data_IF_898303721136
#
_entry.id   IF_898303721136
#
_cell.length_a   1.000
_cell.length_b   1.000
_cell.length_c   1.000
_cell.angle_alpha   90.00
_cell.angle_beta   90.00
_cell.angle_gamma   90.00
#
_symmetry.space_group_name_H-M   'P 1'
#
loop_
_entity.id
_entity.type
_entity.pdbx_description
1 polymer ?
#
# COMPACT_ATOMS: atom_id res chain seq x y z
N UNK A 1 55.87 44.71 25.36
CA UNK A 1 55.04 45.61 26.11
C UNK A 1 54.04 45.42 25.13
N UNK A 2 53.15 45.49 25.87
CA UNK A 2 52.05 45.82 26.79
C UNK A 2 50.67 45.00 26.60
N UNK A 3 50.66 44.23 27.73
CA UNK A 3 49.37 43.27 28.42
C UNK A 3 48.53 44.40 28.66
N UNK A 4 47.04 43.34 28.03
CA UNK A 4 45.77 43.74 28.74
C UNK A 4 45.10 42.53 28.85
N UNK A 5 44.32 41.87 29.79
CA UNK A 5 43.28 40.85 30.12
C UNK A 5 42.06 42.01 31.11
N UNK A 6 41.16 41.15 30.72
CA UNK A 6 40.07 41.19 30.20
C UNK A 6 38.70 41.65 31.13
N UNK A 7 37.32 41.48 30.43
CA UNK A 7 35.98 41.72 30.99
C UNK A 7 35.32 40.61 31.30
N UNK A 8 34.86 39.86 32.50
CA UNK A 8 33.76 39.25 32.55
C UNK A 8 32.93 40.16 33.46
N UNK A 9 31.76 40.14 33.02
CA UNK A 9 30.64 40.46 33.32
C UNK A 9 29.33 39.38 32.90
N UNK A 10 29.17 38.14 33.98
CA UNK A 10 28.29 38.35 35.36
C UNK A 10 26.62 38.79 34.98
N UNK A 11 26.41 37.53 34.95
CA UNK A 11 24.79 37.23 35.85
C UNK A 11 23.72 38.48 36.32
N UNK A 12 22.79 38.44 35.97
CA UNK A 12 21.54 38.93 36.45
C UNK A 12 20.08 37.92 36.33
N UNK A 13 20.00 37.14 37.21
CA UNK A 13 18.62 36.13 37.36
C UNK A 13 17.35 37.76 37.48
N UNK A 14 16.61 37.27 36.76
CA UNK A 14 14.97 38.23 37.75
C UNK A 14 13.91 37.09 37.50
N UNK A 15 14.25 36.51 38.72
CA UNK A 15 12.49 35.91 38.88
C UNK A 15 11.60 36.79 39.34
N UNK A 16 10.25 37.08 39.03
CA UNK A 16 9.24 37.47 39.84
C UNK A 16 8.24 36.79 38.63
N UNK A 17 6.78 36.69 39.54
CA UNK A 17 5.99 36.54 40.48
C UNK A 17 4.63 35.55 39.95
N UNK A 18 4.36 34.84 40.32
CA UNK A 18 2.95 34.18 40.90
C UNK A 18 1.76 35.19 40.73
N UNK A 19 0.62 34.66 39.94
CA UNK A 19 -0.56 35.13 39.95
C UNK A 19 -1.60 33.74 40.13
N UNK A 20 -2.23 33.22 40.78
CA UNK A 20 -3.12 32.06 41.19
C UNK A 20 -4.20 32.82 41.51
N UNK A 21 -5.24 32.53 40.46
CA UNK A 21 -6.83 32.79 41.00
C UNK A 21 -7.62 31.46 40.37
N UNK A 22 -7.53 30.57 41.99
CA UNK A 22 -8.61 30.13 42.20
C UNK A 22 -9.86 30.38 42.18
N UNK A 23 -10.70 29.76 41.16
CA UNK A 23 -12.47 30.07 41.37
C UNK A 23 -13.09 28.56 41.12
N UNK A 24 -13.82 28.42 42.96
CA UNK A 24 -14.16 27.17 43.10
C UNK A 24 -15.47 27.49 42.96
N UNK A 25 -16.44 26.49 43.00
CA UNK A 25 -17.86 26.71 43.00
C UNK A 25 -18.46 26.34 41.94
N UNK A 26 -19.45 25.21 41.80
CA UNK A 26 -20.12 24.44 42.38
C UNK A 26 -20.84 22.93 42.09
N UNK A 27 -20.79 21.83 42.89
CA UNK A 27 -21.43 20.69 42.70
C UNK A 27 -23.06 21.34 42.55
N UNK A 28 -24.09 20.95 41.79
CA UNK A 28 -25.32 20.27 41.95
C UNK A 28 -25.12 19.26 40.94
N UNK A 29 -25.62 17.86 41.79
CA UNK A 29 -25.92 16.52 41.14
C UNK A 29 -27.26 16.57 40.68
N UNK A 30 -27.62 16.39 39.19
CA UNK A 30 -28.74 15.61 38.94
C UNK A 30 -28.70 14.53 38.37
N UNK A 31 -28.48 13.38 38.15
CA UNK A 31 -28.63 12.33 37.43
C UNK A 31 -30.19 12.47 36.89
N UNK A 32 -30.60 12.14 35.84
CA UNK A 32 -31.35 10.88 35.54
C UNK A 32 -30.59 10.19 34.41
N UNK A 33 -30.98 8.95 34.43
CA UNK A 33 -30.85 8.05 33.47
C UNK A 33 -32.11 8.23 32.78
N UNK A 34 -30.97 8.18 30.94
CA UNK A 34 -32.40 8.26 30.10
C UNK A 34 -31.51 7.87 28.67
N UNK A 35 -31.84 6.13 28.54
CA UNK A 35 -31.96 5.57 27.27
C UNK A 35 -30.96 6.37 26.29
N UNK A 36 -30.13 5.30 26.07
CA UNK A 36 -29.20 5.38 24.56
C UNK A 36 -30.06 5.22 23.47
N UNK A 37 -30.74 6.33 22.35
CA UNK A 37 -31.38 6.18 21.32
C UNK A 37 -30.28 5.11 20.52
N UNK A 38 -30.43 3.86 20.10
CA UNK A 38 -30.27 3.13 18.67
C UNK A 38 -30.38 4.36 17.78
N UNK A 39 -29.53 5.32 17.29
CA UNK A 39 -29.78 5.65 15.92
C UNK A 39 -29.40 4.62 14.78
N UNK A 40 -30.13 3.55 14.79
CA UNK A 40 -30.16 2.67 13.47
C UNK A 40 -29.77 3.40 12.21
N UNK A 41 -28.52 3.51 11.77
CA UNK A 41 -27.97 4.11 10.76
C UNK A 41 -28.49 3.11 9.11
N UNK A 42 -29.64 3.55 8.57
CA UNK A 42 -29.78 3.17 7.24
C UNK A 42 -28.53 2.98 6.86
N UNK A 43 -28.53 1.72 6.05
CA UNK A 43 -27.94 1.45 5.15
C UNK A 43 -27.72 2.00 3.73
N UNK A 44 -26.82 3.18 3.28
CA UNK A 44 -26.61 3.96 2.23
C UNK A 44 -27.65 3.14 0.84
N UNK A 45 -27.57 1.42 0.75
CA UNK A 45 -28.39 0.96 -0.34
C UNK A 45 -29.34 0.96 -0.08
N UNK A 46 -30.22 1.10 1.01
CA UNK A 46 -31.85 1.47 1.76
C UNK A 46 -32.34 2.32 0.96
N UNK A 47 -31.49 3.85 0.49
CA UNK A 47 -31.82 5.20 0.27
C UNK A 47 -31.86 4.92 -0.82
N UNK A 48 -31.61 4.21 -1.94
CA UNK A 48 -31.21 4.33 -3.39
C UNK A 48 -32.76 3.39 -3.78
N UNK A 49 -32.99 2.28 -3.16
CA UNK A 49 -34.38 1.74 -3.78
C UNK A 49 -35.35 1.62 -2.98
N UNK A 50 -35.56 2.34 -2.16
CA UNK A 50 -36.76 1.98 -1.32
C UNK A 50 -37.73 3.28 -1.30
N UNK A 51 -38.45 3.02 -2.94
CA UNK A 51 -39.71 3.88 -2.84
C UNK A 51 -40.72 3.20 -4.02
N UNK A 52 -41.22 2.51 -3.64
CA UNK A 52 -42.84 2.18 -4.18
C UNK A 52 -43.66 1.17 -3.56
N UNK A 53 -44.42 1.18 -3.08
CA UNK A 53 -46.04 0.96 -2.85
C UNK A 53 -46.96 0.80 -3.42
N UNK A 54 -47.26 -0.77 -4.06
CA UNK A 54 -48.59 -0.67 -4.62
C UNK A 54 -49.23 -1.98 -3.98
N UNK A 55 -50.06 -2.09 -3.15
CA UNK A 55 -51.59 -2.62 -3.03
C UNK A 55 -51.37 -4.23 -3.80
N UNK A 56 -52.17 -4.70 -3.03
CA UNK A 56 -52.77 -6.26 -3.15
C UNK A 56 -53.93 -6.65 -4.21
N UNK A 57 -54.03 -6.87 -4.87
CA UNK A 57 -55.65 -7.48 -4.45
C UNK A 57 -55.68 -9.40 -4.91
N UNK A 58 -56.75 -9.61 -4.52
CA UNK A 58 -57.15 -11.40 -4.09
C UNK A 58 -56.83 -12.15 -5.28
N UNK A 59 -56.87 -13.32 -4.28
CA UNK A 59 -57.17 -14.40 -5.06
C UNK A 59 -58.56 -14.62 -5.56
N UNK A 60 -57.58 -15.78 -7.40
CA UNK A 60 -58.74 -16.31 -7.51
C UNK A 60 -57.72 -17.75 -8.06
N UNK A 61 -58.64 -18.75 -7.67
CA UNK A 61 -58.17 -20.46 -7.57
C UNK A 61 -58.86 -20.52 -8.95
N UNK A 62 -57.81 -21.21 -10.07
CA UNK A 62 -58.19 -22.17 -10.26
C UNK A 62 -57.11 -23.36 -11.01
N UNK A 63 -57.64 -24.63 -11.12
CA UNK A 63 -56.96 -25.81 -11.23
C UNK A 63 -56.79 -25.97 -12.21
N UNK A 64 -55.53 -26.41 -13.57
CA UNK A 64 -56.19 -27.30 -13.87
C UNK A 64 -54.15 -27.78 -14.04
N UNK A 65 -54.22 -29.37 -13.56
CA UNK A 65 -52.75 -29.88 -14.36
C UNK A 65 -52.35 -29.61 -15.73
N UNK A 66 -51.05 -29.86 -15.93
CA UNK A 66 -50.36 -30.39 -16.67
C UNK A 66 -49.17 -30.62 -16.42
N UNK A 67 -48.53 -31.15 -16.27
CA UNK A 67 -47.13 -31.86 -16.16
C UNK A 67 -45.48 -31.13 -16.90
N UNK A 68 -44.99 -30.72 -16.76
CA UNK A 68 -43.46 -30.39 -17.43
C UNK A 68 -42.83 -30.40 -16.69
N UNK A 69 -41.68 -31.00 -17.02
CA UNK A 69 -39.88 -30.61 -16.71
C UNK A 69 -39.59 -30.04 -15.91
N UNK A 70 -39.07 -30.58 -14.72
CA UNK A 70 -37.92 -29.87 -13.98
C UNK A 70 -36.76 -29.87 -14.61
N UNK A 71 -36.56 -28.31 -14.45
CA UNK A 71 -35.10 -27.80 -15.38
C UNK A 71 -34.11 -28.29 -13.91
N UNK A 72 -33.56 -29.49 -14.14
CA UNK A 72 -31.83 -30.16 -13.77
C UNK A 72 -31.21 -28.76 -13.01
N UNK A 73 -31.01 -28.75 -11.91
CA UNK A 73 -29.72 -27.19 -11.75
C UNK A 73 -28.90 -28.33 -12.12
N UNK A 74 -27.77 -27.39 -12.80
CA UNK A 74 -26.73 -27.32 -13.15
C UNK A 74 -25.55 -28.65 -12.11
N UNK A 75 -25.42 -29.37 -11.93
CA UNK A 75 -23.99 -30.39 -10.57
C UNK A 75 -23.33 -28.75 -10.51
N UNK A 76 -23.12 -28.91 -9.04
CA UNK A 76 -22.29 -27.73 -8.72
C UNK A 76 -20.99 -28.94 -8.38
N UNK A 77 -19.77 -28.95 -9.42
CA UNK A 77 -18.45 -29.69 -9.57
C UNK A 77 -18.13 -29.38 -7.79
N UNK A 78 -17.93 -30.15 -7.16
CA UNK A 78 -16.99 -30.58 -5.90
C UNK A 78 -15.71 -29.71 -6.54
N UNK A 79 -15.14 -29.15 -6.25
CA UNK A 79 -13.56 -28.63 -6.34
C UNK A 79 -13.18 -30.17 -5.54
N UNK A 80 -12.03 -30.65 -6.43
CA UNK A 80 -10.93 -31.40 -5.83
C UNK A 80 -10.47 -31.25 -4.81
N UNK A 81 -10.24 -31.78 -3.98
CA UNK A 81 -9.91 -31.84 -2.77
C UNK A 81 -8.07 -31.02 -2.80
N UNK A 82 -7.93 -29.74 -2.53
CA UNK A 82 -6.63 -29.25 -2.05
C UNK A 82 -5.75 -30.33 -2.04
N UNK A 83 -4.55 -30.22 -3.54
CA UNK A 83 -3.29 -31.13 -3.43
C UNK A 83 -2.38 -31.02 -1.79
N UNK A 84 -2.02 -32.05 -1.06
CA UNK A 84 -1.34 -31.43 0.41
C UNK A 84 -0.09 -30.39 -0.19
N UNK A 85 -0.19 -29.62 0.32
CA UNK A 85 1.15 -28.08 0.61
C UNK A 85 2.21 -28.93 0.67
N UNK A 86 2.74 -28.97 -0.73
CA UNK A 86 4.54 -29.14 -1.25
C UNK A 86 5.21 -29.13 0.37
N UNK A 87 6.10 -29.96 0.60
CA UNK A 87 7.09 -29.60 1.86
C UNK A 87 7.71 -28.11 1.37
N UNK A 88 7.89 -27.41 2.53
CA UNK A 88 8.87 -26.32 2.02
C UNK A 88 10.12 -26.82 2.61
N UNK A 89 10.94 -26.33 1.10
CA UNK A 89 12.45 -26.32 1.17
C UNK A 89 13.22 -25.58 2.30
N UNK A 90 14.15 -26.19 3.15
CA UNK A 90 14.54 -25.55 4.30
C UNK A 90 15.94 -24.66 3.57
N UNK A 91 15.95 -23.46 4.16
CA UNK A 91 16.92 -22.30 3.59
C UNK A 91 18.00 -22.53 4.42
N UNK A 92 19.10 -22.60 3.41
CA UNK A 92 20.65 -22.22 3.79
C UNK A 92 20.67 -20.90 4.92
N UNK A 93 21.55 -21.60 5.57
CA UNK A 93 21.85 -20.38 6.64
C UNK A 93 22.75 -19.25 6.13
N UNK A 94 23.08 -19.31 4.99
CA UNK A 94 23.85 -18.51 4.04
C UNK A 94 22.80 -17.83 2.98
N UNK A 95 21.74 -18.45 2.98
CA UNK A 95 20.88 -18.09 1.72
C UNK A 95 21.02 -16.25 1.65
N UNK A 96 20.85 -16.25 0.25
CA UNK A 96 20.53 -14.46 0.24
C UNK A 96 19.65 -13.73 0.50
N UNK A 97 20.00 -12.52 1.40
CA UNK A 97 18.39 -11.93 1.98
C UNK A 97 17.95 -11.18 0.98
N UNK A 98 16.19 -11.08 0.29
CA UNK A 98 16.03 -9.99 -0.39
C UNK A 98 15.15 -9.26 0.46
N UNK A 99 15.72 -8.20 0.94
CA UNK A 99 14.66 -7.29 1.70
C UNK A 99 13.71 -6.90 0.79
N UNK A 100 12.42 -6.74 1.37
CA UNK A 100 11.35 -6.35 -0.12
C UNK A 100 10.60 -4.87 1.21
N UNK A 101 10.90 -3.45 0.71
CA UNK A 101 9.83 -2.51 1.46
C UNK A 101 9.09 -1.72 0.35
N UNK A 102 8.21 -1.09 1.11
CA UNK A 102 7.31 -0.02 0.64
C UNK A 102 5.74 -0.63 1.35
N UNK A 103 4.78 -0.13 0.03
CA UNK A 103 3.59 0.24 0.67
C UNK A 103 2.79 -1.22 0.73
N UNK A 104 1.52 -1.47 0.44
CA UNK A 104 0.63 -2.48 0.40
C UNK A 104 0.75 -3.36 -0.53
N UNK A 105 1.34 -2.86 -1.76
CA UNK A 105 2.05 -3.48 -3.44
C UNK A 105 3.22 -4.06 -2.63
N UNK A 106 3.89 -3.39 -2.14
CA UNK A 106 5.14 -4.36 -1.72
C UNK A 106 5.40 -5.85 -1.07
N UNK A 107 4.01 -5.99 0.31
CA UNK A 107 3.53 -6.81 0.69
C UNK A 107 3.18 -7.80 -0.37
N UNK A 108 2.23 -7.12 -0.92
CA UNK A 108 1.59 -8.47 -2.36
C UNK A 108 3.16 -8.76 -3.25
N UNK A 109 3.92 -8.37 -3.09
CA UNK A 109 5.22 -8.41 -4.15
C UNK A 109 6.17 -9.80 -3.48
N UNK A 110 6.45 -8.96 -1.93
CA UNK A 110 7.10 -9.81 -1.23
C UNK A 110 6.56 -11.30 -1.02
N UNK A 111 4.84 -11.57 -0.79
CA UNK A 111 4.39 -13.14 -0.81
C UNK A 111 4.69 -13.79 -2.60
N UNK A 112 4.39 -13.16 -3.69
CA UNK A 112 5.03 -13.25 -4.79
C UNK A 112 6.33 -13.93 -5.18
N UNK A 113 7.16 -13.50 -4.30
CA UNK A 113 8.80 -13.41 -4.47
C UNK A 113 8.70 -14.85 -3.57
N UNK A 114 8.50 -14.92 -2.00
CA UNK A 114 8.09 -15.85 -1.35
C UNK A 114 7.81 -17.04 -2.33
N UNK A 115 6.78 -17.25 -2.94
CA UNK A 115 5.87 -18.10 -3.99
C UNK A 115 7.07 -18.62 -4.84
N UNK A 116 7.81 -17.74 -5.50
CA UNK A 116 8.71 -18.11 -6.66
C UNK A 116 9.67 -18.77 -6.07
N UNK A 117 10.56 -17.97 -4.79
CA UNK A 117 11.82 -18.73 -4.42
C UNK A 117 11.50 -19.81 -3.35
N UNK A 118 9.93 -20.57 -3.20
CA UNK A 118 10.08 -21.40 -2.23
C UNK A 118 10.37 -22.24 -2.26
N UNK A 119 11.25 -23.25 -3.56
CA UNK A 119 12.23 -24.18 -3.80
C UNK A 119 13.14 -23.91 -4.07
N UNK A 120 13.78 -22.48 -3.34
CA UNK A 120 15.16 -22.30 -3.88
C UNK A 120 15.54 -21.76 -2.18
N UNK A 121 16.95 -23.15 -2.44
CA UNK A 121 17.02 -22.91 -0.71
C UNK A 121 18.07 -21.77 -0.40
N UNK A 122 18.80 -21.40 -1.47
CA UNK A 122 19.46 -20.31 -1.09
C UNK A 122 19.20 -18.62 -1.44
N UNK A 123 17.42 -18.24 -1.34
CA UNK A 123 17.10 -17.51 -1.17
C UNK A 123 16.42 -17.13 0.08
N UNK A 124 16.15 -15.83 0.86
CA UNK A 124 14.76 -15.65 1.86
C UNK A 124 14.69 -14.36 1.41
N UNK A 125 13.52 -14.51 0.97
CA UNK A 125 12.58 -12.85 1.44
C UNK A 125 12.83 -12.67 2.82
N UNK A 126 12.50 -11.35 3.05
CA UNK A 126 12.28 -10.63 3.87
C UNK A 126 11.58 -9.32 4.02
N UNK A 127 10.61 -9.83 4.49
CA UNK A 127 9.23 -8.54 3.65
C UNK A 127 9.27 -7.39 5.16
N UNK A 128 9.38 -6.30 5.01
CA UNK A 128 9.10 -4.93 5.61
C UNK A 128 8.09 -3.99 5.06
N UNK A 129 6.86 -4.36 4.44
CA UNK A 129 5.83 -3.48 4.19
C UNK A 129 5.49 -2.82 5.29
N UNK A 130 4.76 -1.70 5.02
CA UNK A 130 3.76 -0.96 5.94
C UNK A 130 2.69 -0.28 4.91
N UNK A 131 1.54 -1.02 4.90
CA UNK A 131 0.33 -0.86 4.02
C UNK A 131 -0.07 0.31 3.36
N UNK A 132 -0.49 1.37 4.26
CA UNK A 132 -0.56 2.90 3.72
C UNK A 132 0.27 3.70 3.91
N UNK A 133 1.36 3.44 3.73
CA UNK A 133 2.95 4.35 3.67
C UNK A 133 2.40 4.68 2.06
N UNK A 134 3.53 6.08 1.93
CA UNK A 134 3.72 6.52 0.91
C UNK A 134 5.20 7.45 0.84
N UNK A 135 5.61 8.69 -0.10
CA UNK A 135 6.30 9.76 0.13
C UNK A 135 5.50 10.96 0.01
N UNK A 136 3.92 11.01 0.17
CA UNK A 136 3.35 12.06 0.40
C UNK A 136 3.43 11.91 2.10
N UNK A 137 2.89 10.98 2.86
CA UNK A 137 2.48 11.15 3.90
C UNK A 137 3.95 10.60 4.93
N UNK A 138 5.19 11.56 4.77
CA UNK A 138 5.73 10.94 5.69
C UNK A 138 5.55 10.96 7.09
N UNK A 139 5.06 12.25 7.19
CA UNK A 139 4.33 12.01 8.87
C UNK A 139 3.14 10.67 9.41
N UNK A 140 3.09 9.85 8.42
CA UNK A 140 2.55 8.47 8.94
C UNK A 140 4.11 7.46 9.08
N UNK A 141 4.77 7.56 7.83
CA UNK A 141 5.68 6.54 8.20
C UNK A 141 6.75 7.27 7.29
N UNK A 142 7.86 7.45 7.72
CA UNK A 142 9.03 8.05 7.06
C UNK A 142 10.51 6.92 6.58
N UNK A 143 10.07 6.48 5.44
CA UNK A 143 10.88 5.52 4.63
C UNK A 143 12.05 6.11 4.48
N UNK A 144 12.89 7.37 4.66
CA UNK A 144 14.15 7.46 4.51
C UNK A 144 14.72 7.49 6.30
N UNK A 145 14.28 7.88 6.75
CA UNK A 145 14.13 7.34 8.01
C UNK A 145 14.99 6.45 9.07
N UNK A 146 13.74 5.72 8.31
CA UNK A 146 13.27 4.13 8.56
C UNK A 146 14.35 3.10 8.51
N UNK A 147 14.68 3.09 7.04
CA UNK A 147 15.35 2.04 5.77
C UNK A 147 16.85 2.31 6.35
N UNK A 148 17.56 2.80 6.77
CA UNK A 148 18.95 2.98 7.29
C UNK A 148 18.45 1.42 8.67
N UNK A 149 18.10 1.70 9.37
CA UNK A 149 17.51 0.96 10.95
C UNK A 149 17.51 -0.05 10.17
N UNK A 150 16.21 -0.43 9.29
CA UNK A 150 15.68 -1.95 8.39
C UNK A 150 17.06 -2.87 7.99
N UNK A 151 17.93 -1.91 6.94
CA UNK A 151 19.09 -2.21 6.08
C UNK A 151 20.13 -2.91 7.49
N UNK A 152 20.07 -2.14 8.25
CA UNK A 152 21.57 -2.33 9.72
C UNK A 152 20.54 -3.96 10.19
N UNK A 153 19.62 -4.36 10.54
CA UNK A 153 19.08 -5.37 11.58
C UNK A 153 18.90 -6.31 10.22
N UNK A 154 18.64 -6.47 9.39
CA UNK A 154 17.93 -7.39 7.88
C UNK A 154 19.91 -7.89 7.62
N UNK A 155 20.58 -6.74 6.93
CA UNK A 155 21.41 -7.06 6.49
C UNK A 155 21.22 -7.97 5.07
N UNK A 156 20.36 -6.79 4.07
CA UNK A 156 19.86 -7.84 3.24
C UNK A 156 21.68 -7.96 2.24
N UNK A 157 21.08 -8.85 1.11
CA UNK A 157 22.17 -8.83 -0.17
C UNK A 157 21.86 -7.63 -1.13
N UNK A 158 20.32 -8.13 -0.75
CA UNK A 158 19.33 -6.96 -2.32
C UNK A 158 18.31 -6.25 -1.45
N UNK A 159 18.10 -4.97 -1.78
CA UNK A 159 16.94 -4.31 -1.29
C UNK A 159 15.85 -3.89 -2.25
N UNK A 160 14.37 -4.35 -2.40
CA UNK A 160 13.65 -4.60 -3.31
C UNK A 160 12.55 -3.52 -2.81
N UNK A 161 12.14 -1.97 -3.70
CA UNK A 161 11.46 -1.01 -3.06
C UNK A 161 10.22 -1.33 -4.05
N UNK A 162 8.62 -1.29 -3.82
CA UNK A 162 7.76 -1.30 -4.10
C UNK A 162 6.43 0.09 -3.31
N UNK A 163 6.55 1.15 -3.79
CA UNK A 163 6.32 2.24 -3.29
C UNK A 163 5.57 3.43 -3.89
N UNK A 164 4.47 4.04 -3.47
CA UNK A 164 3.70 5.59 -3.92
C UNK A 164 2.41 5.13 -4.39
N UNK A 165 1.84 3.51 -4.25
CA UNK A 165 -0.04 3.45 -4.34
C UNK A 165 -0.78 4.30 -3.72
N UNK A 166 -0.07 4.64 -2.86
CA UNK A 166 -0.72 5.97 -1.93
C UNK A 166 -0.81 7.52 -2.27
N UNK A 167 0.00 7.91 -3.07
CA UNK A 167 0.57 9.19 -3.35
C UNK A 167 -0.01 9.80 -4.15
N UNK A 168 -1.16 9.55 -5.14
CA UNK A 168 -2.34 10.21 -5.65
C UNK A 168 -3.19 11.52 -4.51
N UNK A 169 -2.36 12.23 -3.85
CA UNK A 169 -3.20 13.29 -3.19
C UNK A 169 -2.11 14.77 -2.90
N UNK A 170 -2.92 14.95 -2.27
CA UNK A 170 -1.97 16.44 -1.97
C UNK A 170 -0.90 16.05 -0.88
N UNK A 171 0.09 16.74 -1.10
CA UNK A 171 1.40 16.88 -0.40
C UNK A 171 1.55 18.04 0.94
N UNK A 172 1.40 17.72 2.07
CA UNK A 172 2.23 19.18 2.62
C UNK A 172 3.98 19.31 2.51
N UNK A 173 4.66 20.13 2.35
CA UNK A 173 5.62 20.63 2.41
C UNK A 173 6.22 21.93 2.96
N UNK A 174 6.88 22.57 3.30
CA UNK A 174 7.42 23.96 4.41
C UNK A 174 6.61 25.20 3.38
N UNK A 175 6.50 25.20 2.43
CA UNK A 175 5.97 25.96 2.08
C UNK A 175 4.47 26.13 1.92
N UNK A 176 3.69 25.10 2.39
CA UNK A 176 2.58 24.59 2.30
C UNK A 176 1.98 23.34 1.64
N UNK A 177 0.38 23.74 1.57
CA UNK A 177 -0.10 22.27 0.74
C UNK A 177 -0.01 22.60 -0.97
N UNK A 178 0.67 21.61 -1.72
CA UNK A 178 0.90 21.37 -3.16
C UNK A 178 -0.07 20.25 -3.57
N UNK A 179 -1.09 20.89 -4.62
CA UNK A 179 -1.35 19.94 -5.57
C UNK A 179 -0.88 18.45 -6.52
N UNK A 180 -1.18 17.54 -6.47
CA UNK A 180 -0.65 16.29 -7.34
C UNK A 180 -0.37 16.66 -8.08
N UNK A 181 1.24 16.51 -8.76
CA UNK A 181 1.53 16.57 -10.10
C UNK A 181 2.03 18.24 -10.33
N UNK A 182 1.67 19.47 -9.34
CA UNK A 182 1.89 20.47 -9.73
C UNK A 182 3.82 20.68 -9.79
N UNK A 183 4.23 21.54 -10.34
CA UNK A 183 5.63 21.77 -10.21
C UNK A 183 6.05 22.02 -8.62
N UNK A 184 5.38 22.10 -8.27
CA UNK A 184 6.65 22.03 -6.46
C UNK A 184 5.88 20.77 -5.68
N UNK A 185 5.26 19.96 -6.17
CA UNK A 185 4.86 18.51 -5.49
C UNK A 185 6.03 17.74 -6.48
N UNK A 186 5.67 17.97 -7.75
CA UNK A 186 6.84 16.67 -8.01
C UNK A 186 8.57 17.12 -7.41
N UNK A 187 8.76 18.26 -7.50
CA UNK A 187 9.97 18.29 -6.94
C UNK A 187 10.40 18.08 -5.77
N UNK A 188 9.41 18.49 -5.06
CA UNK A 188 9.55 17.89 -3.56
C UNK A 188 9.50 16.06 -3.31
N UNK A 189 8.59 15.25 -4.35
CA UNK A 189 8.05 14.13 -4.83
C UNK A 189 9.37 13.82 -4.83
N UNK A 190 10.19 14.08 -6.37
CA UNK A 190 11.54 13.46 -6.75
C UNK A 190 12.24 13.60 -5.44
N UNK A 191 12.60 15.14 -4.65
CA UNK A 191 13.44 14.76 -3.41
C UNK A 191 13.39 13.80 -2.49
N UNK A 192 12.43 13.30 -2.04
CA UNK A 192 12.09 12.28 -1.12
C UNK A 192 11.66 10.93 -1.80
N UNK A 193 11.99 10.47 -3.30
CA UNK A 193 12.69 9.57 -3.77
C UNK A 193 14.05 9.37 -3.98
N UNK A 194 14.68 10.40 -3.77
CA UNK A 194 16.10 10.57 -3.70
C UNK A 194 16.76 10.03 -2.70
N UNK A 195 15.78 10.62 -1.39
CA UNK A 195 16.52 10.57 -0.25
C UNK A 195 16.07 8.83 0.23
N UNK A 196 15.00 8.34 -0.37
CA UNK A 196 14.25 6.58 -0.49
C UNK A 196 16.19 6.24 -1.09
N UNK A 197 16.32 5.70 -2.49
CA UNK A 197 17.71 5.48 -3.46
C UNK A 197 18.80 6.20 -2.33
N UNK A 198 19.28 7.18 -1.90
CA UNK A 198 20.50 7.55 -1.45
C UNK A 198 20.71 6.26 0.26
N UNK A 199 19.33 6.24 1.03
CA UNK A 199 19.55 5.99 1.83
C UNK A 199 19.79 3.73 1.54
N UNK A 200 19.44 3.38 0.88
CA UNK A 200 19.72 2.35 -0.16
C UNK A 200 20.96 2.32 -0.54
N UNK A 201 21.55 3.22 -1.28
CA UNK A 201 22.82 3.10 -1.50
C UNK A 201 23.96 3.43 -0.42
N UNK A 202 23.61 4.71 0.56
CA UNK A 202 24.84 4.78 1.60
C UNK A 202 24.73 3.02 2.48
N UNK A 203 23.52 2.31 2.34
CA UNK A 203 23.86 1.01 3.23
C UNK A 203 24.75 0.21 2.21
N UNK A 204 25.12 0.60 0.70
CA UNK A 204 25.83 -0.33 0.13
C UNK A 204 25.37 -1.65 -0.53
N UNK A 205 23.78 -1.51 -0.21
CA UNK A 205 23.08 -2.45 -1.36
C UNK A 205 22.84 -2.38 -2.80
N UNK A 206 22.58 -3.54 -3.67
CA UNK A 206 21.89 -3.25 -4.67
C UNK A 206 20.60 -2.70 -4.66
N UNK A 207 19.94 -1.81 -5.50
CA UNK A 207 18.86 -1.06 -5.77
C UNK A 207 17.97 -1.82 -7.09
N UNK A 208 16.47 -2.60 -6.33
CA UNK A 208 15.34 -2.62 -7.53
C UNK A 208 14.56 -2.15 -7.24
N UNK A 209 13.82 -1.60 -8.19
CA UNK A 209 12.48 -0.36 -7.73
C UNK A 209 11.59 -1.28 -9.05
N UNK A 210 10.30 -1.36 -8.12
CA UNK A 210 9.21 -1.71 -9.36
C UNK A 210 8.36 -1.08 -9.24
N UNK A 211 7.91 -0.93 -10.49
CA UNK A 211 7.05 0.36 -10.92
C UNK A 211 5.67 -0.44 -10.25
N UNK A 212 4.67 0.63 -10.45
CA UNK A 212 3.38 0.56 -9.97
C UNK A 212 2.85 0.14 -11.14
N UNK A 213 1.61 -0.66 -11.29
CA UNK A 213 0.52 -1.00 -11.81
C UNK A 213 -0.39 0.25 -12.54
N UNK A 214 -1.28 -0.28 -13.59
CA UNK A 214 -2.85 0.93 -13.19
C UNK A 214 -3.65 0.28 -12.47
N UNK A 215 -4.78 0.79 -11.94
CA UNK A 215 -5.81 1.01 -11.76
C UNK A 215 -7.23 0.78 -11.81
N UNK A 216 -8.10 0.59 -11.34
CA UNK A 216 -9.40 0.97 -11.63
C UNK A 216 -9.79 2.19 -11.73
N UNK A 217 -9.32 3.14 -11.52
CA UNK A 217 -9.50 4.85 -11.29
C UNK A 217 -8.44 5.50 -12.29
N UNK A 218 -9.12 5.60 -13.05
CA UNK A 218 -7.96 6.52 -14.58
C UNK A 218 -7.16 7.69 -14.04
N UNK A 219 -7.69 8.32 -13.34
CA UNK A 219 -7.02 9.63 -12.42
C UNK A 219 -5.90 8.75 -11.49
N UNK A 220 -5.86 8.20 -10.69
CA UNK A 220 -4.99 7.65 -9.70
C UNK A 220 -4.13 6.63 -11.29
N UNK A 221 -4.51 6.06 -12.14
CA UNK A 221 -3.44 5.07 -13.05
C UNK A 221 -2.63 6.41 -13.62
N UNK A 222 -3.12 7.71 -14.13
CA UNK A 222 -2.25 8.56 -14.51
C UNK A 222 -1.73 9.02 -13.38
N UNK A 223 -1.73 9.14 -12.36
CA UNK A 223 -0.72 9.72 -11.30
C UNK A 223 0.39 8.44 -11.47
N UNK A 224 -0.19 7.20 -11.44
CA UNK A 224 1.13 5.93 -11.67
C UNK A 224 2.23 6.10 -12.78
N UNK A 225 1.18 6.31 -13.71
CA UNK A 225 2.71 6.55 -14.88
C UNK A 225 3.20 7.63 -14.66
N UNK A 226 2.95 8.63 -14.05
CA UNK A 226 3.85 10.16 -14.01
C UNK A 226 4.72 9.67 -12.58
N UNK A 227 4.38 8.72 -11.27
CA UNK A 227 5.88 8.08 -10.53
C UNK A 227 6.46 7.43 -11.19
N UNK A 228 6.39 6.07 -11.63
CA UNK A 228 7.09 5.55 -12.50
C UNK A 228 8.11 6.46 -13.20
N UNK A 229 7.79 7.26 -14.26
CA UNK A 229 8.90 7.95 -14.86
C UNK A 229 9.64 8.93 -13.93
N UNK A 230 8.91 8.92 -12.80
CA UNK A 230 9.81 9.91 -11.60
C UNK A 230 11.11 8.44 -11.33
N UNK A 231 10.39 7.39 -11.29
CA UNK A 231 11.41 6.51 -10.11
C UNK A 231 12.55 5.66 -11.24
N UNK A 232 12.03 5.62 -12.18
CA UNK A 232 12.87 5.29 -13.27
C UNK A 232 13.73 6.06 -13.50
N UNK A 233 13.82 7.48 -13.94
CA UNK A 233 15.21 7.67 -14.09
C UNK A 233 16.01 8.28 -12.78
N UNK A 234 15.14 8.15 -11.79
CA UNK A 234 16.13 8.66 -10.44
C UNK A 234 16.91 7.23 -9.95
N UNK A 235 16.13 6.16 -10.27
CA UNK A 235 17.02 4.89 -9.93
C UNK A 235 17.92 4.62 -10.85
N UNK A 236 17.59 4.67 -12.04
CA UNK A 236 18.53 4.69 -12.92
C UNK A 236 20.21 5.64 -13.21
N UNK A 237 19.91 6.69 -12.72
CA UNK A 237 20.89 7.73 -12.48
C UNK A 237 21.52 7.39 -11.32
N UNK A 238 20.90 6.78 -10.12
CA UNK A 238 21.83 6.25 -9.15
C UNK A 238 22.54 5.05 -9.43
N UNK A 239 22.63 4.40 -10.39
CA UNK A 239 22.71 3.20 -10.97
C UNK A 239 21.98 1.66 -10.14
N UNK A 240 20.74 2.23 -10.10
CA UNK A 240 19.68 1.02 -9.85
C UNK A 240 19.31 0.33 -10.64
N UNK A 241 18.19 -0.76 -10.41
CA UNK A 241 17.19 -1.03 -11.73
C UNK A 241 15.95 -0.92 -11.37
N UNK A 242 15.42 -0.02 -12.77
CA UNK A 242 13.58 0.32 -12.36
C UNK A 242 13.29 -0.96 -13.02
N UNK A 243 12.40 -1.39 -12.49
CA UNK A 243 11.41 -3.10 -13.12
C UNK A 243 9.75 -2.67 -13.82
N UNK A 244 10.12 -2.14 -14.68
CA UNK A 244 8.49 -1.72 -15.02
C UNK A 244 7.55 -3.21 -15.34
N UNK A 245 6.40 -2.55 -14.87
CA UNK A 245 5.02 -4.34 -15.00
C UNK A 245 4.14 -3.51 -15.20
N UNK A 246 4.17 -2.37 -15.68
CA UNK A 246 2.72 -1.38 -16.42
C UNK A 246 1.96 -2.89 -17.65
N UNK A 247 2.88 -3.25 -18.42
CA UNK A 247 2.41 -3.99 -19.41
C UNK A 247 1.68 -5.46 -19.01
N UNK A 248 2.01 -5.75 -18.01
CA UNK A 248 1.20 -6.70 -17.31
C UNK A 248 0.36 -6.53 -16.85
N UNK A 249 -0.49 -5.45 -16.58
CA UNK A 249 -1.53 -5.09 -15.61
C UNK A 249 -2.70 -4.47 -16.23
N UNK A 250 -2.51 -4.14 -17.82
CA UNK A 250 -3.30 -3.27 -18.87
C UNK A 250 -3.15 -4.34 -20.25
N UNK A 251 -4.41 -3.73 -21.00
CA UNK A 251 -4.70 -4.10 -22.00
C UNK A 251 -3.96 -3.50 -23.18
N UNK A 252 -4.17 -4.22 -24.75
CA UNK A 252 -3.81 -3.52 -25.51
C UNK A 252 -3.71 -1.96 -25.76
N UNK A 253 -4.60 -1.22 -25.51
CA UNK A 253 -4.99 0.06 -25.33
C UNK A 253 -3.88 0.94 -24.36
N UNK A 254 -3.27 0.02 -23.43
CA UNK A 254 -2.69 0.48 -21.70
C UNK A 254 -4.18 1.08 -20.94
N UNK A 255 -5.37 -0.06 -20.77
CA UNK A 255 -6.45 0.50 -20.02
C UNK A 255 -6.30 -0.15 -19.02
N UNK A 256 -7.12 -0.51 -17.27
CA UNK A 256 -6.50 -1.39 -16.53
C UNK A 256 -7.46 -2.58 -16.96
N UNK A 257 -6.88 -3.93 -16.45
CA UNK A 257 -7.89 -5.30 -16.53
C UNK A 257 -7.73 -5.72 -15.06
N UNK A 258 -9.22 -6.18 -14.76
CA UNK A 258 -9.13 -7.23 -14.00
C UNK A 258 -8.38 -8.61 -14.29
N UNK A 259 -8.52 -9.32 -15.20
CA UNK A 259 -8.12 -9.97 -15.72
C UNK A 259 -7.31 -10.24 -16.88
N UNK A 260 -5.95 -11.01 -16.70
CA UNK A 260 -5.07 -11.03 -18.00
C UNK A 260 -4.52 -12.34 -17.99
N UNK A 261 -3.35 -12.62 -18.92
CA UNK A 261 -2.61 -13.82 -18.28
C UNK A 261 -1.42 -13.97 -17.25
N UNK A 262 -1.74 -14.95 -16.19
CA UNK A 262 -0.64 -15.14 -15.73
C UNK A 262 0.39 -15.39 -16.26
N UNK A 263 1.68 -16.02 -14.85
CA UNK A 263 2.96 -16.71 -15.70
C UNK A 263 3.26 -17.76 -16.82
N UNK A 264 1.78 -18.33 -16.79
CA UNK A 264 2.18 -19.37 -17.87
C UNK A 264 0.93 -19.06 -18.93
N UNK A 265 0.79 -17.44 -19.19
CA UNK A 265 0.32 -17.46 -20.10
C UNK A 265 -1.27 -17.69 -20.43
N UNK A 266 -2.02 -18.07 -18.99
CA UNK A 266 -2.99 -18.29 -18.60
C UNK A 266 -4.30 -17.45 -18.23
N UNK A 267 -5.27 -17.22 -19.11
CA UNK A 267 -6.50 -16.30 -18.12
C UNK A 267 -6.39 -16.59 -16.64
N UNK A 268 -6.42 -15.28 -15.82
CA UNK A 268 -6.96 -15.42 -14.31
C UNK A 268 -6.66 -13.82 -14.19
N UNK A 269 -7.83 -13.85 -12.86
CA UNK A 269 -7.81 -12.74 -12.40
C UNK A 269 -7.05 -12.12 -11.69
N UNK A 270 -5.96 -10.89 -11.71
CA UNK A 270 -4.94 -10.22 -11.61
C UNK A 270 -5.55 -9.31 -10.18
N UNK A 271 -6.74 -8.81 -10.46
CA UNK A 271 -7.02 -7.71 -9.50
C UNK A 271 -8.16 -8.49 -8.40
N UNK A 272 -8.46 -7.92 -7.19
CA UNK A 272 -9.41 -7.76 -6.63
C UNK A 272 -10.81 -7.15 -6.85
N UNK A 273 -12.01 -7.17 -6.54
CA UNK A 273 -13.08 -6.93 -6.87
C UNK A 273 -13.15 -5.52 -6.84
N UNK A 274 -11.79 -4.86 -5.51
CA UNK A 274 -11.98 -3.44 -5.44
C UNK A 274 -11.06 -2.40 -6.98
N UNK A 275 -10.71 -3.18 -7.64
CA UNK A 275 -9.70 -2.99 -8.72
C UNK A 275 -8.13 -2.44 -8.03
N UNK A 276 -7.89 -2.84 -6.62
CA UNK A 276 -6.74 -2.18 -6.35
C UNK A 276 -5.70 -2.72 -5.96
N UNK A 277 -6.96 -4.13 -4.66
CA UNK A 277 -5.54 -5.08 -4.58
C UNK A 277 -4.93 -6.58 -5.33
N UNK A 278 -4.08 -7.10 -5.50
CA UNK A 278 -4.22 -7.83 -6.13
C UNK A 278 -4.27 -9.04 -5.53
N UNK A 279 -4.93 -9.98 -6.72
CA UNK A 279 -5.39 -11.47 -6.35
C UNK A 279 -3.48 -11.96 -5.92
N UNK A 280 -3.81 -14.05 -5.98
CA UNK A 280 -2.43 -14.27 -5.61
C UNK A 280 -1.74 -14.49 -7.17
N UNK A 281 -2.47 -14.88 -8.15
CA UNK A 281 -1.99 -14.89 -9.27
C UNK A 281 -1.28 -13.79 -9.79
N UNK A 282 -1.97 -11.95 -9.24
CA UNK A 282 -1.71 -10.85 -9.73
C UNK A 282 -0.43 -10.31 -9.05
N UNK A 283 -0.22 -11.16 -7.76
CA UNK A 283 0.85 -11.26 -6.83
C UNK A 283 2.00 -11.78 -7.37
N UNK A 284 1.79 -13.00 -7.94
CA UNK A 284 2.71 -13.94 -8.57
C UNK A 284 3.33 -13.81 -9.97
N UNK A 285 2.29 -12.48 -10.39
CA UNK A 285 2.60 -12.20 -12.10
C UNK A 285 3.80 -10.99 -11.96
N UNK A 286 3.86 -10.05 -10.37
CA UNK A 286 4.66 -8.77 -10.67
C UNK A 286 5.74 -8.96 -9.50
N UNK A 287 5.91 -10.27 -9.03
CA UNK A 287 7.28 -11.27 -8.72
C UNK A 287 7.92 -11.38 -9.88
N UNK A 288 7.26 -12.19 -10.98
CA UNK A 288 8.18 -12.85 -12.00
C UNK A 288 8.76 -11.72 -12.75
N UNK A 289 8.27 -10.21 -13.01
CA UNK A 289 8.94 -9.31 -13.97
C UNK A 289 10.03 -8.91 -12.86
N UNK A 290 10.26 -8.55 -11.20
CA UNK A 290 11.15 -9.09 -10.82
C UNK A 290 12.09 -9.76 -10.14
N UNK A 291 11.68 -10.95 -10.60
CA UNK A 291 12.32 -12.19 -10.08
C UNK A 291 13.95 -11.99 -11.24
N UNK A 292 13.92 -11.64 -12.21
CA UNK A 292 15.14 -11.55 -12.93
C UNK A 292 16.86 -10.76 -12.66
N UNK A 293 15.93 -9.72 -12.00
CA UNK A 293 16.82 -8.42 -11.22
C UNK A 293 17.55 -9.04 -10.01
N UNK A 294 16.36 -9.81 -9.08
CA UNK A 294 17.17 -10.28 -8.08
C UNK A 294 17.77 -11.79 -8.14
N UNK A 295 17.69 -12.18 -9.11
CA UNK A 295 18.56 -13.89 -9.51
C UNK A 295 19.95 -13.61 -9.87
N UNK A 296 20.05 -12.23 -10.56
CA UNK A 296 21.60 -11.94 -10.51
C UNK A 296 22.45 -11.35 -9.62
#
# INVERSE_FOLDING_TARGET
RSMSRPAVISFAARLTCFAALAFAIAVVGVSPASAQERVERKSFLQLLFGGGKTAQPERRRNETSERTSRPTKPAVRSAAPAAPPEPEVEKLENARKVLVVGDFLAGGLADGLEESFAKSPGVVVVEQSSGSSGLVRDDYYDWPAELPGIIEEVKPDIVVVQLGSNDSQQMRTESGRVEVRSEAWVAEYERRTDSVIKAVRDGNRPLVWVGLPSFNFTSMSADMVALNGIFKQQVEQAGGEFVDIWDGFVDEDGKFVFTGSDINGQQARLRGSDGINMTKAGRRKMAFYAEKNIRR
#
